data_IF_142018889491
#
_entry.id   IF_142018889491
#
_cell.length_a   1.000
_cell.length_b   1.000
_cell.length_c   1.000
_cell.angle_alpha   90.00
_cell.angle_beta   90.00
_cell.angle_gamma   90.00
#
_symmetry.space_group_name_H-M   'P 1'
#
loop_
_entity.id
_entity.type
_entity.pdbx_description
1 polymer ?
#
# COMPACT_ATOMS: atom_id res chain seq x y z
N UNK A 1 -33.68 -1.38 10.91
CA UNK A 1 -32.99 -0.33 11.99
C UNK A 1 -32.52 0.76 11.65
N UNK A 2 -33.19 1.94 11.67
CA UNK A 2 -32.63 3.14 10.97
C UNK A 2 -31.01 3.39 11.32
N UNK A 3 -30.37 3.83 10.26
CA UNK A 3 -28.68 3.73 10.20
C UNK A 3 -28.50 5.03 11.53
N UNK A 4 -27.61 4.65 12.13
CA UNK A 4 -27.36 5.90 13.31
C UNK A 4 -26.48 7.03 12.17
N UNK A 5 -26.73 8.11 12.07
CA UNK A 5 -25.81 9.07 11.33
C UNK A 5 -24.21 9.47 12.26
N UNK A 6 -23.72 9.19 10.86
CA UNK A 6 -22.35 9.30 12.15
C UNK A 6 -22.20 10.32 12.57
N UNK A 7 -21.68 10.84 14.27
CA UNK A 7 -21.76 11.83 15.10
C UNK A 7 -20.78 12.74 14.71
N UNK A 8 -20.60 14.04 14.73
CA UNK A 8 -19.51 15.04 14.45
C UNK A 8 -17.97 14.31 15.73
N UNK A 9 -18.06 13.49 17.02
CA UNK A 9 -16.94 12.86 16.93
C UNK A 9 -16.55 11.49 16.59
N UNK A 10 -16.96 11.30 15.75
CA UNK A 10 -16.91 9.84 14.79
C UNK A 10 -16.44 10.63 13.53
N UNK A 11 -16.25 11.54 13.28
CA UNK A 11 -15.74 11.95 11.65
C UNK A 11 -15.10 12.88 12.45
N UNK A 12 -14.49 13.65 13.40
CA UNK A 12 -13.29 13.33 14.27
C UNK A 12 -12.34 13.08 14.30
N UNK A 13 -12.49 11.79 15.14
CA UNK A 13 -11.85 10.21 15.32
C UNK A 13 -11.22 9.61 14.19
N UNK A 14 -11.92 9.47 12.91
CA UNK A 14 -11.48 9.51 11.66
C UNK A 14 -10.32 9.99 10.95
N UNK A 15 -11.13 11.53 11.03
CA UNK A 15 -10.15 13.02 10.40
C UNK A 15 -8.54 12.50 11.58
N UNK A 16 -8.43 12.85 12.65
CA UNK A 16 -7.23 12.72 13.57
C UNK A 16 -6.45 11.72 13.26
N UNK A 17 -7.03 10.49 12.67
CA UNK A 17 -6.38 9.13 12.32
C UNK A 17 -5.65 9.02 11.18
N UNK A 18 -6.47 9.72 10.23
CA UNK A 18 -6.33 9.57 9.21
C UNK A 18 -4.83 10.78 9.02
N UNK A 19 -5.06 12.02 9.98
CA UNK A 19 -3.71 13.14 9.88
C UNK A 19 -2.68 12.21 10.58
N UNK A 20 -2.77 11.43 11.58
CA UNK A 20 -1.33 10.45 12.32
C UNK A 20 -1.26 9.71 11.14
N UNK A 21 -1.77 8.87 10.09
CA UNK A 21 -1.27 7.88 9.20
C UNK A 21 -0.53 8.28 8.09
N UNK A 22 -0.95 9.99 8.11
CA UNK A 22 -0.50 10.43 6.96
C UNK A 22 1.36 10.93 7.45
N UNK A 23 0.72 11.84 8.84
CA UNK A 23 1.95 12.36 8.84
C UNK A 23 3.06 10.72 9.16
N UNK A 24 2.64 10.27 9.94
CA UNK A 24 3.19 8.76 9.68
C UNK A 24 4.22 8.22 8.96
N UNK A 25 3.16 8.03 7.29
CA UNK A 25 3.65 7.71 6.21
C UNK A 25 4.89 9.13 5.35
N UNK A 26 4.46 9.88 5.85
CA UNK A 26 5.06 11.17 5.52
C UNK A 26 6.62 11.07 6.08
N UNK A 27 6.82 10.69 7.02
CA UNK A 27 8.08 10.16 8.00
C UNK A 27 8.54 8.81 7.10
N UNK A 28 8.01 7.86 7.32
CA UNK A 28 8.05 6.50 6.99
C UNK A 28 8.76 6.62 5.55
N UNK A 29 8.07 7.18 4.63
CA UNK A 29 8.75 6.89 2.94
C UNK A 29 10.10 8.01 2.92
N UNK A 30 9.62 9.15 3.50
CA UNK A 30 10.53 10.41 3.01
C UNK A 30 11.83 10.64 4.32
N UNK A 31 11.97 10.09 5.60
CA UNK A 31 12.70 10.48 6.50
C UNK A 31 13.16 8.97 6.37
N UNK A 32 12.82 7.71 6.81
CA UNK A 32 13.20 6.73 7.27
C UNK A 32 13.73 5.87 6.45
N UNK A 33 12.99 5.53 5.16
CA UNK A 33 13.52 4.84 3.90
C UNK A 33 14.52 5.53 3.41
N UNK A 34 15.44 4.36 3.03
CA UNK A 34 16.11 5.15 2.00
C UNK A 34 16.13 4.69 0.72
N UNK A 35 17.27 5.32 -0.21
CA UNK A 35 17.38 5.15 -1.56
C UNK A 35 16.87 3.91 -1.99
N UNK A 36 18.20 3.04 -1.75
CA UNK A 36 18.60 1.95 -1.79
C UNK A 36 17.31 1.00 -1.88
N UNK A 37 16.04 0.89 -0.35
CA UNK A 37 14.91 0.49 -0.10
C UNK A 37 14.05 0.81 -1.00
N UNK A 38 13.97 2.21 -1.56
CA UNK A 38 12.75 2.65 -2.21
C UNK A 38 12.88 2.04 -4.07
N UNK A 39 13.92 2.10 -4.05
CA UNK A 39 14.43 0.74 -5.48
C UNK A 39 14.27 -0.52 -5.52
N UNK A 40 14.73 -1.44 -4.35
CA UNK A 40 14.37 -2.52 -4.13
C UNK A 40 13.38 -3.67 -4.31
N UNK A 41 12.61 -2.71 -3.24
CA UNK A 41 11.27 -3.01 -3.44
C UNK A 41 10.25 -2.90 -4.45
N UNK A 42 10.06 -2.17 -5.26
CA UNK A 42 9.94 -2.50 -6.62
C UNK A 42 10.51 -3.24 -7.75
N UNK A 43 11.59 -3.85 -7.65
CA UNK A 43 12.19 -4.82 -8.19
C UNK A 43 11.57 -6.36 -8.19
N UNK A 44 11.67 -6.68 -9.46
CA UNK A 44 12.23 -7.50 -10.75
C UNK A 44 11.05 -5.91 -12.23
N UNK A 45 12.30 -5.47 -12.10
CA UNK A 45 11.45 -4.55 -13.26
C UNK A 45 11.08 -5.64 -14.64
N UNK A 46 10.67 -5.03 -15.97
CA UNK A 46 10.02 -5.39 -16.89
C UNK A 46 11.14 -6.26 -17.93
N UNK A 47 12.36 -5.95 -17.94
CA UNK A 47 13.21 -6.37 -18.50
C UNK A 47 13.78 -7.68 -17.95
N UNK A 48 14.03 -7.59 -16.17
CA UNK A 48 14.50 -8.48 -15.21
C UNK A 48 13.31 -9.74 -15.63
N UNK A 49 11.93 -9.23 -15.17
CA UNK A 49 11.17 -10.64 -15.87
C UNK A 49 10.59 -11.51 -16.86
N UNK A 50 11.37 -10.65 -18.20
CA UNK A 50 11.03 -11.03 -19.18
C UNK A 50 12.76 -12.39 -19.18
N UNK A 51 13.70 -11.98 -18.42
CA UNK A 51 14.83 -12.87 -18.90
C UNK A 51 14.50 -14.01 -17.37
N UNK A 52 13.39 -14.28 -17.12
CA UNK A 52 12.67 -15.12 -15.92
C UNK A 52 13.25 -15.22 -14.69
N UNK A 53 13.22 -13.88 -14.04
CA UNK A 53 13.87 -13.51 -12.68
C UNK A 53 11.93 -13.14 -11.68
N UNK A 54 11.94 -14.22 -10.61
CA UNK A 54 10.95 -14.56 -9.87
C UNK A 54 10.71 -12.78 -10.02
N UNK A 55 9.07 -12.76 -10.00
CA UNK A 55 8.33 -11.58 -10.15
C UNK A 55 7.92 -11.30 -8.52
N UNK A 56 8.62 -12.32 -7.76
CA UNK A 56 8.83 -11.62 -6.15
C UNK A 56 9.51 -11.23 -5.26
N UNK A 57 10.88 -10.86 -6.74
CA UNK A 57 11.70 -11.21 -5.44
C UNK A 57 12.56 -9.53 -4.95
N UNK A 58 11.38 -8.55 -5.50
CA UNK A 58 11.40 -7.48 -4.39
C UNK A 58 10.53 -7.61 -2.86
N UNK A 59 9.48 -8.40 -2.50
CA UNK A 59 8.92 -8.56 -1.59
C UNK A 59 9.32 -8.38 -0.25
N UNK A 60 10.99 -9.24 -0.04
CA UNK A 60 11.74 -8.90 1.20
C UNK A 60 12.11 -7.97 1.58
N UNK A 61 12.55 -6.79 0.23
CA UNK A 61 12.98 -5.35 0.92
C UNK A 61 11.33 -4.76 0.96
N UNK A 62 10.50 -5.12 0.27
CA UNK A 62 9.26 -4.37 0.73
C UNK A 62 8.38 -4.68 1.81
N UNK A 63 8.41 -5.73 2.17
CA UNK A 63 7.99 -6.51 3.80
C UNK A 63 9.17 -5.12 4.50
N UNK A 64 10.57 -4.70 4.48
CA UNK A 64 10.99 -4.51 5.57
C UNK A 64 10.94 -2.82 5.29
N UNK A 65 10.62 -2.36 4.35
CA UNK A 65 10.01 -0.88 4.02
C UNK A 65 8.64 -0.72 4.69
N UNK A 66 8.28 -1.73 5.01
CA UNK A 66 6.24 -1.66 5.27
C UNK A 66 6.38 -1.59 6.56
N UNK A 67 7.68 -2.64 7.49
CA UNK A 67 7.88 -2.36 8.80
C UNK A 67 7.86 -1.37 9.25
N UNK A 68 9.05 -1.02 8.86
CA UNK A 68 9.35 0.33 9.38
C UNK A 68 8.55 1.64 9.19
N UNK A 69 7.74 1.52 8.23
CA UNK A 69 6.90 2.70 7.86
C UNK A 69 5.75 2.32 8.76
N UNK A 70 5.16 1.08 8.94
CA UNK A 70 4.15 0.71 10.06
C UNK A 70 4.49 1.22 11.67
N UNK A 71 5.87 1.29 11.77
CA UNK A 71 6.32 1.82 13.02
C UNK A 71 5.93 3.25 13.18
N UNK A 72 6.87 3.77 12.27
CA UNK A 72 5.98 5.60 12.43
C UNK A 72 5.01 5.57 12.31
N UNK A 73 4.14 4.83 11.34
CA UNK A 73 2.46 5.25 11.87
C UNK A 73 1.59 4.73 13.05
N UNK A 74 2.46 4.14 13.77
CA UNK A 74 2.24 3.28 14.90
C UNK A 74 2.41 4.25 16.26
N UNK A 75 3.73 5.08 15.88
CA UNK A 75 3.93 6.12 16.90
C UNK A 75 3.35 7.24 16.82
N UNK A 76 2.81 7.63 15.36
CA UNK A 76 1.87 8.69 15.28
C UNK A 76 0.39 8.46 15.93
N UNK A 77 -0.01 7.44 15.79
CA UNK A 77 -0.89 7.36 16.32
C UNK A 77 -0.91 7.10 17.47
N UNK A 78 -0.13 6.79 18.61
CA UNK A 78 0.06 6.78 19.97
C UNK A 78 0.75 8.08 20.62
N UNK A 79 0.97 8.96 19.70
CA UNK A 79 1.03 10.55 19.96
C UNK A 79 0.39 11.17 20.16
N UNK A 80 -0.89 11.02 18.58
CA UNK A 80 -2.41 11.72 18.65
C UNK A 80 -3.68 10.84 19.83
N UNK A 81 -2.88 9.48 20.17
CA UNK A 81 -4.19 8.82 21.14
C UNK A 81 -3.96 9.26 22.73
N UNK A 82 -2.82 10.66 22.91
CA UNK A 82 -2.57 11.24 23.91
C UNK A 82 -3.57 12.26 24.38
N UNK A 83 -4.39 12.72 23.08
CA UNK A 83 -5.06 14.13 22.92
C UNK A 83 -6.77 13.38 22.07
N UNK A 84 -6.82 12.51 21.59
CA UNK A 84 -7.65 12.01 21.11
C UNK A 84 -8.41 10.14 21.74
N UNK A 85 -9.39 9.88 21.90
CA UNK A 85 -9.33 8.86 22.14
C UNK A 85 -10.10 7.91 21.03
N UNK A 86 -8.62 7.17 21.09
CA UNK A 86 -8.58 6.46 19.45
C UNK A 86 -8.22 4.75 20.23
N UNK A 87 -9.13 4.21 19.81
CA UNK A 87 -9.38 2.53 20.50
C UNK A 87 -8.25 1.93 19.43
N UNK A 88 -7.73 0.79 20.54
CA UNK A 88 -6.65 0.28 20.61
C UNK A 88 -6.68 -0.48 18.96
N UNK A 89 -8.02 -1.51 18.82
CA UNK A 89 -8.51 -2.06 18.07
C UNK A 89 -9.39 -0.99 16.52
N UNK A 90 -9.15 0.03 16.57
CA UNK A 90 -9.57 0.60 15.53
C UNK A 90 -8.26 1.32 14.72
N UNK A 91 -7.05 1.16 16.02
CA UNK A 91 -5.40 1.57 15.36
C UNK A 91 -5.16 0.40 14.90
N UNK A 92 -5.03 -0.94 15.53
CA UNK A 92 -4.53 -2.50 14.69
C UNK A 92 -5.32 -2.17 13.36
N UNK A 93 -7.05 -2.01 13.35
CA UNK A 93 -7.07 -2.19 12.13
C UNK A 93 -6.81 -1.03 10.89
N UNK A 94 -6.33 0.21 11.56
CA UNK A 94 -6.15 1.28 10.70
C UNK A 94 -4.85 0.89 10.12
N UNK A 95 -3.75 0.31 11.18
CA UNK A 95 -2.46 -0.20 10.59
C UNK A 95 -2.16 -1.33 9.73
N UNK A 96 -3.12 -2.41 9.68
CA UNK A 96 -3.00 -3.42 9.04
C UNK A 96 -3.76 -3.15 7.54
N UNK A 97 -4.63 -2.47 7.21
CA UNK A 97 -5.40 -1.36 5.65
C UNK A 97 -4.35 -0.94 4.98
N UNK A 98 -3.55 0.35 6.07
CA UNK A 98 -2.11 0.52 5.79
C UNK A 98 -1.31 0.09 5.05
N UNK A 99 -0.83 -0.76 5.88
CA UNK A 99 0.57 -1.78 5.72
C UNK A 99 0.12 -2.71 4.39
N UNK A 100 -1.01 -3.21 4.01
CA UNK A 100 -1.53 -4.31 3.04
C UNK A 100 -1.18 -3.58 2.13
N UNK A 101 -2.13 -2.56 1.72
CA UNK A 101 -2.13 -1.48 0.58
C UNK A 101 -0.72 -1.55 0.06
N UNK A 102 -0.48 -0.03 1.02
CA UNK A 102 1.16 0.28 0.57
C UNK A 102 2.21 -1.01 0.12
N UNK A 103 2.37 -2.14 1.06
CA UNK A 103 2.89 -2.88 -0.02
C UNK A 103 2.49 -3.54 -1.11
N UNK A 104 1.27 -3.39 -1.30
CA UNK A 104 0.75 -3.62 -2.84
C UNK A 104 1.14 -2.69 -4.00
N UNK A 105 0.75 -1.48 -3.45
CA UNK A 105 1.15 -0.50 -4.18
C UNK A 105 2.62 0.07 -4.30
N UNK A 106 3.68 -0.23 -3.87
CA UNK A 106 5.10 -0.37 -3.18
C UNK A 106 5.59 -1.47 -4.89
N UNK A 107 5.06 -2.13 -4.80
CA UNK A 107 5.13 -2.80 -6.11
C UNK A 107 5.37 -2.59 -7.37
N UNK A 108 4.43 -0.91 -7.64
CA UNK A 108 4.72 0.07 -8.39
C UNK A 108 4.32 -0.56 -10.12
N UNK A 109 3.38 -1.92 -10.15
CA UNK A 109 2.77 -2.39 -11.11
C UNK A 109 1.81 -1.66 -11.69
N UNK A 110 0.64 -1.09 -10.32
CA UNK A 110 -0.40 -0.56 -10.63
C UNK A 110 -0.25 1.52 -11.00
N UNK A 111 0.99 1.62 -10.49
CA UNK A 111 1.42 2.95 -10.74
C UNK A 111 1.95 3.12 -11.85
N UNK A 112 2.95 1.80 -13.06
CA UNK A 112 2.67 2.09 -14.10
C UNK A 112 1.64 1.55 -14.81
N UNK A 113 0.69 1.00 -14.45
CA UNK A 113 -0.45 1.33 -15.76
C UNK A 113 -1.21 2.15 -15.23
N UNK A 114 -1.12 2.91 -14.24
CA UNK A 114 -1.63 4.24 -14.22
C UNK A 114 -1.72 5.41 -15.39
N UNK A 115 0.11 5.72 -15.26
CA UNK A 115 0.88 6.46 -16.21
C UNK A 115 0.47 5.96 -17.56
N UNK A 116 0.71 4.38 -17.75
CA UNK A 116 0.26 4.07 -19.28
C UNK A 116 -1.06 4.43 -19.53
N UNK A 117 -2.22 4.58 -18.90
CA UNK A 117 -3.91 4.89 -18.72
C UNK A 117 -4.22 6.34 -19.33
N UNK A 118 -3.02 7.29 -18.27
CA UNK A 118 -2.97 8.45 -18.29
C UNK A 118 -2.31 9.27 -19.49
N UNK A 119 -1.82 8.02 -20.08
CA UNK A 119 -0.60 8.98 -20.86
C UNK A 119 0.52 9.76 -20.60
N UNK A 120 0.90 10.09 -19.66
CA UNK A 120 1.64 10.52 -18.67
C UNK A 120 2.60 10.22 -18.40
N UNK A 121 3.66 9.68 -19.31
CA UNK A 121 4.42 9.25 -19.73
C UNK A 121 5.98 10.40 -19.95
N UNK A 122 5.81 11.73 -20.01
CA UNK A 122 6.84 12.51 -19.98
C UNK A 122 6.77 13.44 -19.04
N UNK A 123 5.97 13.41 -17.87
CA UNK A 123 5.69 13.88 -16.75
C UNK A 123 6.72 13.24 -15.48
N UNK A 124 7.69 14.01 -15.46
CA UNK A 124 8.75 13.65 -14.63
C UNK A 124 8.65 12.91 -13.55
N UNK A 125 7.72 14.05 -12.35
CA UNK A 125 7.31 13.60 -11.41
C UNK A 125 6.00 12.59 -10.92
N UNK A 126 5.32 12.45 -12.31
CA UNK A 126 4.40 11.52 -12.11
C UNK A 126 4.07 10.58 -11.35
N UNK A 127 5.74 9.39 -11.33
CA UNK A 127 5.59 8.54 -11.12
C UNK A 127 5.03 8.28 -9.54
N UNK A 128 6.04 9.66 -8.63
CA UNK A 128 6.32 9.42 -7.11
C UNK A 128 4.95 10.68 -6.94
N UNK A 129 4.14 11.03 -7.46
CA UNK A 129 2.75 12.03 -7.37
C UNK A 129 1.61 10.68 -7.39
N UNK A 130 1.96 10.13 -8.14
CA UNK A 130 0.74 8.95 -8.56
C UNK A 130 0.63 8.24 -7.28
N UNK A 131 2.15 7.12 -7.07
CA UNK A 131 2.67 6.30 -5.93
C UNK A 131 2.26 7.00 -4.59
N UNK A 132 2.50 8.10 -4.25
CA UNK A 132 1.68 9.11 -3.54
C UNK A 132 0.66 9.42 -3.12
N UNK A 133 -0.29 9.81 -4.12
CA UNK A 133 -1.65 9.63 -4.00
C UNK A 133 -2.52 8.80 -3.75
N UNK A 134 -1.76 7.46 -4.71
CA UNK A 134 -2.60 6.28 -3.94
C UNK A 134 -2.50 5.70 -2.62
N UNK A 135 -1.01 6.14 -2.35
CA UNK A 135 -1.42 5.70 -0.47
C UNK A 135 -1.80 6.69 0.45
N UNK A 136 -2.14 8.19 0.42
CA UNK A 136 -2.89 9.20 0.42
C UNK A 136 -4.31 8.09 1.06
N UNK A 137 -4.71 8.24 -0.43
CA UNK A 137 -5.99 6.99 -0.62
C UNK A 137 -6.58 6.31 0.16
N UNK A 138 -5.41 5.40 -0.15
CA UNK A 138 -5.57 4.15 0.65
C UNK A 138 -5.34 4.41 2.40
N UNK A 139 -4.72 5.42 2.88
CA UNK A 139 -4.65 5.98 4.70
C UNK A 139 -6.12 6.37 4.59
N UNK A 140 -6.91 7.31 3.97
CA UNK A 140 -8.09 7.70 4.38
C UNK A 140 -9.29 6.35 4.42
N UNK A 141 -9.09 5.61 3.78
CA UNK A 141 -10.02 3.82 3.53
C UNK A 141 -9.39 3.50 5.36
N UNK A 142 -8.08 3.36 5.50
CA UNK A 142 -7.89 2.63 6.85
C UNK A 142 -8.45 3.45 7.57
N UNK A 143 -8.01 4.73 7.69
CA UNK A 143 -8.88 5.81 9.25
C UNK A 143 -10.23 5.52 8.94
N UNK A 144 -11.37 5.62 8.07
CA UNK A 144 -12.38 5.48 7.79
C UNK A 144 -12.78 3.87 8.49
N UNK A 145 -11.97 2.32 8.45
CA UNK A 145 -12.05 1.25 8.55
C UNK A 145 -12.37 1.18 10.10
N UNK A 146 -10.83 1.49 10.52
CA UNK A 146 -10.84 1.95 11.96
C UNK A 146 -11.67 2.67 12.93
N UNK A 147 -12.17 3.55 12.35
CA UNK A 147 -13.48 3.67 12.96
C UNK A 147 -14.86 3.23 12.71
N UNK A 148 -15.17 2.74 11.66
CA UNK A 148 -16.38 1.83 11.52
C UNK A 148 -16.69 0.48 12.02
N UNK A 149 -15.58 -0.29 12.19
CA UNK A 149 -15.71 -1.38 12.39
C UNK A 149 -14.68 -2.09 13.77
N UNK A 150 -14.75 -1.43 14.72
CA UNK A 150 -13.87 -1.07 15.78
C UNK A 150 -14.21 -2.44 16.46
N UNK A 151 -13.49 -2.95 16.97
CA UNK A 151 -13.32 -4.24 17.95
C UNK A 151 -12.54 -5.91 17.17
N UNK A 152 -12.76 -6.99 17.89
CA UNK A 152 -12.04 -7.64 17.57
C UNK A 152 -12.62 -8.90 16.29
N UNK A 153 -13.86 -8.48 15.67
CA UNK A 153 -14.57 -9.35 14.95
C UNK A 153 -14.03 -8.29 13.43
N UNK A 154 -14.05 -6.99 13.65
CA UNK A 154 -12.91 -5.76 12.72
C UNK A 154 -11.42 -6.14 12.33
N UNK A 155 -11.13 -6.52 13.57
CA UNK A 155 -9.54 -6.82 13.38
C UNK A 155 -9.52 -7.88 12.35
N UNK A 156 -10.37 -9.03 12.76
CA UNK A 156 -10.23 -10.61 11.68
C UNK A 156 -10.85 -10.26 10.60
N UNK A 157 -11.95 -9.51 10.22
CA UNK A 157 -12.28 -9.56 8.83
C UNK A 157 -11.64 -8.81 8.09
N UNK A 158 -10.94 -7.46 8.41
CA UNK A 158 -9.82 -7.00 8.02
C UNK A 158 -8.34 -7.35 7.61
N UNK A 159 -7.82 -8.59 8.77
CA UNK A 159 -6.59 -8.66 8.67
C UNK A 159 -7.02 -10.21 7.63
N UNK A 160 -7.71 -11.09 7.13
CA UNK A 160 -8.45 -11.62 5.97
C UNK A 160 -8.82 -11.04 4.70
N UNK A 161 -9.19 -9.70 4.82
CA UNK A 161 -9.13 -9.33 3.48
C UNK A 161 -7.93 -8.40 2.63
N UNK A 162 -6.83 -8.50 4.08
CA UNK A 162 -5.52 -7.97 3.49
C UNK A 162 -4.48 -9.07 3.15
N UNK A 163 -4.58 -10.06 3.76
CA UNK A 163 -4.09 -11.22 3.27
C UNK A 163 -5.03 -12.09 2.08
N UNK A 164 -6.02 -11.31 1.62
CA UNK A 164 -6.50 -12.22 0.47
C UNK A 164 -6.20 -10.82 -0.51
N UNK A 165 -6.12 -8.74 -0.14
CA UNK A 165 -5.26 -8.11 -1.05
C UNK A 165 -4.10 -8.48 -1.90
N UNK A 166 -3.50 -9.09 -0.68
CA UNK A 166 -1.37 -9.49 -0.81
C UNK A 166 -1.36 -10.24 -2.08
N UNK A 167 -2.34 -11.55 -1.47
CA UNK A 167 -2.76 -12.78 -2.30
C UNK A 167 -2.77 -12.53 -3.83
N UNK A 168 -3.62 -11.78 -4.09
CA UNK A 168 -4.45 -11.01 -5.41
C UNK A 168 -3.08 -10.43 -5.84
N UNK A 169 -2.59 -9.78 -5.25
CA UNK A 169 -1.08 -9.20 -5.51
C UNK A 169 -0.34 -9.88 -6.26
N UNK A 170 0.49 -10.99 -5.53
CA UNK A 170 1.38 -11.86 -5.69
C UNK A 170 0.84 -12.63 -7.27
N UNK A 171 -0.31 -13.30 -7.00
CA UNK A 171 -0.73 -13.86 -8.15
C UNK A 171 -1.03 -12.75 -9.78
N UNK A 172 -0.85 -11.92 -9.38
CA UNK A 172 -1.31 -10.43 -10.43
C UNK A 172 -0.02 -10.75 -10.70
N UNK A 173 1.07 -10.20 -10.36
CA UNK A 173 2.28 -10.26 -10.65
C UNK A 173 3.20 -11.33 -10.95
N UNK A 174 2.91 -12.65 -10.43
CA UNK A 174 2.88 -13.86 -11.61
C UNK A 174 2.49 -14.31 -12.81
N UNK A 175 1.36 -13.48 -12.90
CA UNK A 175 0.47 -13.67 -14.33
C UNK A 175 1.39 -12.41 -15.28
N UNK A 176 1.78 -11.61 -14.69
CA UNK A 176 2.62 -10.27 -15.82
C UNK A 176 3.74 -10.89 -15.77
N UNK A 177 4.36 -12.13 -15.13
CA UNK A 177 5.98 -12.61 -15.02
C UNK A 177 6.16 -13.36 -16.32
N UNK A 178 4.68 -14.68 -16.24
CA UNK A 178 4.59 -15.46 -17.17
C UNK A 178 4.37 -14.75 -18.98
N UNK A 179 3.11 -13.87 -18.80
CA UNK A 179 2.88 -13.09 -19.99
C UNK A 179 4.04 -12.27 -20.81
N UNK A 180 5.32 -11.77 -20.27
CA UNK A 180 6.56 -11.11 -20.64
C UNK A 180 7.23 -12.34 -21.16
N UNK A 181 7.21 -13.61 -20.82
CA UNK A 181 8.30 -14.13 -20.63
C UNK A 181 7.84 -15.10 -22.28
N UNK A 182 6.39 -15.41 -22.06
CA UNK A 182 6.00 -15.74 -23.55
C UNK A 182 5.96 -14.90 -24.88
N UNK A 183 5.88 -13.81 -24.70
CA UNK A 183 6.22 -12.65 -25.62
C UNK A 183 7.96 -12.76 -25.89
N UNK A 184 8.67 -13.15 -25.46
CA UNK A 184 10.33 -12.94 -25.90
C UNK A 184 10.40 -14.29 -26.64
N UNK A 185 9.47 -15.48 -26.73
CA UNK A 185 9.68 -16.45 -27.40
C UNK A 185 8.86 -16.49 -28.60
N UNK A 186 8.72 -15.57 -29.41
CA UNK A 186 8.58 -15.90 -30.82
C UNK A 186 9.60 -15.89 -31.70
N UNK A 187 9.83 -16.88 -32.28
CA UNK A 187 10.95 -17.64 -33.72
C UNK A 187 11.12 -16.84 -34.68
N UNK A 188 11.91 -15.98 -34.77
CA UNK A 188 12.83 -15.47 -35.53
C UNK A 188 13.20 -16.85 -36.51
N UNK A 189 12.43 -18.00 -36.89
CA UNK A 189 13.30 -18.87 -37.63
C UNK A 189 12.40 -19.25 -38.83
N UNK A 190 11.80 -18.84 -39.31
CA UNK A 190 11.19 -18.68 -41.21
C UNK A 190 11.52 -18.07 -41.90
N UNK A 191 13.23 -17.34 -42.02
CA UNK A 191 13.54 -17.13 -43.81
C UNK A 191 14.78 -17.98 -43.97
#
# INVERSE_FOLDING_TARGET
MPATMPSAATAAIAAVTFAALYAGHQVGDHVVQSDRAAIAKGVPDRERLAAGVSPWTGWGACLRHVAGYTATQAAALVLVGLVAPLELTGMVIALIVSASTHAVIDRRWIVRRLIRLKGCHDWREGPYLIDQSLHVGAMLVAAVLGVAVPGAVGVVTVAIAAAALVGAALMTERRLGHGLSMSTVTPDDTR
#
